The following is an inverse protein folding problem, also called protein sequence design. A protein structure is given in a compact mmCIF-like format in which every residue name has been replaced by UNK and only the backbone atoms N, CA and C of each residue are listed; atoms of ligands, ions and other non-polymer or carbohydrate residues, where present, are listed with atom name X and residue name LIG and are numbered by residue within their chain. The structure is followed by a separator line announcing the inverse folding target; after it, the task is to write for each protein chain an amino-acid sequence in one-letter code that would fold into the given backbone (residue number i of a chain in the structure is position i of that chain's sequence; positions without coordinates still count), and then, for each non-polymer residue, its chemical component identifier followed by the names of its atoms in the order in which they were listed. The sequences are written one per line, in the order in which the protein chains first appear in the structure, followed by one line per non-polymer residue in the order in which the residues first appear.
data_IF_221145651265
#
_entry.id   IF_221145651265
#
_cell.length_a   1.000
_cell.length_b   1.000
_cell.length_c   1.000
_cell.angle_alpha   90.00
_cell.angle_beta   90.00
_cell.angle_gamma   90.00
#
_symmetry.space_group_name_H-M   'P 1'
#
loop_
_entity.id
_entity.type
_entity.pdbx_description
1 polymer ?
#
# COMPACT_ATOMS: atom_id res chain seq x y z
N UNK A 1 1.75 17.70 -25.67
CA UNK A 1 0.72 18.20 -24.27
C UNK A 1 1.23 17.36 -22.99
N UNK A 2 2.51 17.91 -22.03
CA UNK A 2 1.72 16.83 -20.80
C UNK A 2 0.41 17.13 -19.85
N UNK A 3 0.35 15.90 -19.37
CA UNK A 3 -1.20 16.05 -18.90
C UNK A 3 -1.21 16.33 -17.68
N UNK A 4 -1.75 17.42 -17.37
CA UNK A 4 -1.66 18.04 -15.89
C UNK A 4 -1.87 17.12 -15.46
N UNK A 5 -0.53 16.67 -14.56
CA UNK A 5 -0.30 16.29 -12.95
C UNK A 5 -1.60 17.14 -12.59
N UNK A 6 -2.74 16.56 -12.10
CA UNK A 6 -3.23 16.94 -10.94
C UNK A 6 -2.58 17.15 -9.73
N UNK A 7 -3.26 18.83 -9.09
CA UNK A 7 -2.37 18.93 -7.93
C UNK A 7 -2.16 17.62 -7.39
N UNK A 8 -1.06 17.62 -6.42
CA UNK A 8 -1.19 16.25 -5.50
C UNK A 8 -2.22 16.71 -4.17
N UNK A 9 -2.57 15.40 -4.12
CA UNK A 9 -3.75 14.92 -3.62
C UNK A 9 -3.10 15.02 -1.77
N UNK A 10 -2.05 14.36 -1.49
CA UNK A 10 -1.73 14.06 -0.65
C UNK A 10 -0.08 13.63 -1.01
N UNK A 11 0.92 14.35 0.38
CA UNK A 11 2.13 14.51 1.08
C UNK A 11 2.72 13.43 2.02
N UNK A 12 2.87 12.02 1.51
CA UNK A 12 3.26 11.06 2.25
C UNK A 12 4.96 11.17 2.78
N UNK A 13 5.49 11.43 4.25
CA UNK A 13 7.01 11.14 4.78
C UNK A 13 6.86 10.45 5.62
N UNK A 14 7.54 9.00 5.07
CA UNK A 14 8.23 8.38 5.87
C UNK A 14 9.14 8.64 6.98
N UNK A 15 8.86 8.43 8.01
CA UNK A 15 10.41 8.56 8.97
C UNK A 15 11.13 7.59 9.79
N UNK A 16 11.50 7.14 9.62
CA UNK A 16 12.70 6.08 9.93
C UNK A 16 13.16 6.56 10.89
N UNK A 17 13.22 5.93 11.89
CA UNK A 17 13.61 6.05 13.62
C UNK A 17 14.40 4.95 14.04
N UNK A 18 15.20 4.92 15.22
CA UNK A 18 15.43 3.77 16.20
C UNK A 18 15.13 3.97 17.72
N UNK A 19 14.65 5.78 17.75
CA UNK A 19 14.19 6.36 18.92
C UNK A 19 12.96 5.69 19.16
N UNK A 20 12.56 6.50 20.61
CA UNK A 20 10.81 6.39 21.68
C UNK A 20 9.82 6.44 20.46
N UNK A 21 9.53 5.38 19.88
CA UNK A 21 8.22 5.44 18.81
C UNK A 21 7.08 5.86 19.23
N UNK A 22 6.71 6.09 20.37
CA UNK A 22 5.58 6.75 21.20
C UNK A 22 5.32 7.72 21.12
N UNK A 23 6.64 8.37 21.50
CA UNK A 23 7.08 9.95 21.74
C UNK A 23 7.29 10.38 20.02
N UNK A 24 7.51 10.06 19.09
CA UNK A 24 7.82 10.38 17.67
C UNK A 24 6.40 10.42 16.97
N UNK A 25 6.04 9.18 17.17
CA UNK A 25 4.59 9.18 16.68
C UNK A 25 3.99 10.22 17.39
N UNK A 26 3.49 10.67 18.58
CA UNK A 26 3.00 12.20 19.32
C UNK A 26 3.34 13.30 18.42
N UNK A 27 4.66 13.20 18.20
CA UNK A 27 5.37 14.49 17.77
C UNK A 27 4.63 14.59 16.26
N UNK A 28 4.96 13.78 15.36
CA UNK A 28 4.69 13.49 13.99
C UNK A 28 3.12 13.78 13.95
N UNK A 29 1.91 13.31 14.33
CA UNK A 29 0.38 13.39 14.54
C UNK A 29 0.31 14.64 14.96
N UNK A 30 1.12 15.79 15.87
CA UNK A 30 0.97 17.34 16.08
C UNK A 30 1.44 17.95 15.28
N UNK A 31 2.11 17.61 14.24
CA UNK A 31 2.96 18.67 13.53
C UNK A 31 1.94 18.09 12.08
N UNK A 32 1.29 17.22 11.70
CA UNK A 32 0.71 16.76 10.81
C UNK A 32 -1.08 17.59 10.86
N UNK A 33 -1.48 17.21 11.78
CA UNK A 33 -2.26 18.36 12.76
C UNK A 33 -2.51 19.50 12.42
N UNK A 34 -1.33 20.49 12.51
CA UNK A 34 -1.23 21.32 12.72
C UNK A 34 -0.67 22.24 11.65
N UNK A 35 0.14 21.50 10.48
CA UNK A 35 -0.02 21.76 8.93
C UNK A 35 -1.29 22.12 8.39
N UNK A 36 -1.81 20.69 8.76
CA UNK A 36 -3.12 20.78 7.60
C UNK A 36 -4.31 21.39 8.04
N UNK A 37 -4.12 22.34 9.68
CA UNK A 37 -5.30 23.27 10.00
C UNK A 37 -4.87 24.66 9.63
N UNK A 38 -3.50 24.47 9.80
CA UNK A 38 -2.73 26.38 9.57
C UNK A 38 -2.83 26.43 7.35
N UNK A 39 -2.47 25.39 7.14
CA UNK A 39 -2.34 25.30 5.35
C UNK A 39 -3.04 24.35 4.94
N UNK A 40 -4.80 25.03 4.70
CA UNK A 40 -5.56 23.85 4.37
C UNK A 40 -5.59 23.57 2.66
N UNK A 41 -4.92 25.07 2.57
CA UNK A 41 -4.92 24.42 0.85
C UNK A 41 -3.42 24.26 0.38
N UNK A 42 -2.81 23.37 0.82
CA UNK A 42 -1.96 22.22 0.70
C UNK A 42 -2.41 20.44 0.90
N UNK A 43 -1.87 20.24 0.19
CA UNK A 43 -2.20 18.43 -0.29
C UNK A 43 -2.02 18.15 1.37
N UNK A 44 -2.94 17.04 1.41
CA UNK A 44 -2.95 16.89 3.07
C UNK A 44 -1.59 16.10 3.50
N UNK A 45 -0.97 16.47 4.53
CA UNK A 45 0.28 15.85 4.96
C UNK A 45 -0.22 14.44 5.88
N UNK A 46 1.05 13.61 5.40
CA UNK A 46 0.76 12.34 6.31
C UNK A 46 2.14 11.95 6.62
N UNK A 47 2.46 11.57 7.93
CA UNK A 47 3.92 11.73 8.80
C UNK A 47 3.63 9.66 8.86
N UNK A 48 4.09 8.67 8.30
CA UNK A 48 4.44 7.19 8.85
C UNK A 48 5.71 7.39 9.83
N UNK A 49 6.23 6.83 10.77
CA UNK A 49 7.04 6.46 11.35
C UNK A 49 6.86 5.21 11.42
N UNK A 50 8.26 4.87 11.19
CA UNK A 50 8.58 3.73 11.18
C UNK A 50 9.77 3.03 12.50
N UNK A 51 9.41 2.20 12.93
CA UNK A 51 10.18 1.49 13.80
C UNK A 51 11.43 0.76 13.12
N UNK A 52 12.35 1.18 13.36
CA UNK A 52 14.23 0.60 12.66
C UNK A 52 14.93 -0.16 13.79
N UNK A 53 14.42 -0.37 14.95
CA UNK A 53 15.09 -1.35 16.22
C UNK A 53 15.08 -2.48 15.95
N UNK A 54 14.04 -3.14 15.28
CA UNK A 54 14.23 -4.55 14.71
C UNK A 54 13.31 -4.63 13.15
N UNK A 55 14.27 -5.42 12.70
CA UNK A 55 13.87 -5.78 10.91
C UNK A 55 12.24 -6.19 11.13
N UNK A 56 11.60 -5.49 10.79
CA UNK A 56 10.02 -6.17 10.81
C UNK A 56 9.52 -6.18 9.38
N UNK A 57 8.35 -6.96 9.01
CA UNK A 57 8.31 -6.83 7.51
C UNK A 57 7.47 -5.44 6.99
N UNK A 58 7.05 -4.86 8.45
CA UNK A 58 6.61 -3.42 7.85
C UNK A 58 7.52 -2.29 7.51
N UNK A 59 9.18 -2.32 8.23
CA UNK A 59 10.26 -2.08 8.17
C UNK A 59 10.54 -2.27 6.88
N UNK A 60 10.53 -3.30 6.54
CA UNK A 60 11.35 -4.11 5.05
C UNK A 60 10.33 -3.59 4.48
N UNK A 61 8.76 -3.51 4.00
CA UNK A 61 7.81 -3.08 3.27
C UNK A 61 8.18 -1.48 2.70
N UNK A 62 8.05 -0.77 3.85
CA UNK A 62 8.13 0.78 3.48
C UNK A 62 10.17 1.04 3.02
N UNK A 63 10.64 0.37 3.08
CA UNK A 63 12.10 0.47 2.67
C UNK A 63 11.83 0.09 1.61
N UNK A 64 11.15 -1.24 0.91
CA UNK A 64 11.11 -1.09 -0.25
C UNK A 64 10.62 0.02 -1.18
N UNK A 65 9.19 0.15 -0.73
CA UNK A 65 8.54 1.11 -1.21
C UNK A 65 9.18 2.63 -1.41
N UNK A 66 9.98 3.14 -0.27
CA UNK A 66 10.99 4.75 -0.66
C UNK A 66 12.41 4.50 -1.15
N UNK A 67 12.94 2.83 -1.73
CA UNK A 67 13.76 2.85 -2.66
C UNK A 67 13.20 2.85 -4.01
N UNK A 68 12.53 2.33 -4.18
CA UNK A 68 11.98 2.77 -5.90
C UNK A 68 11.24 4.22 -6.38
N UNK A 69 10.57 4.63 -5.25
CA UNK A 69 9.70 5.83 -5.83
C UNK A 69 9.89 7.09 -4.67
N UNK A 70 10.68 6.98 -3.19
CA UNK A 70 10.67 7.96 -2.67
C UNK A 70 11.99 8.77 -3.10
N UNK A 71 12.10 9.66 -2.21
CA UNK A 71 13.13 10.94 -2.47
C UNK A 71 13.82 10.89 -0.68
N UNK A 72 14.90 10.71 -0.42
CA UNK A 72 15.38 10.95 0.71
C UNK A 72 15.85 12.43 1.03
N UNK A 73 14.94 13.07 2.03
CA UNK A 73 14.85 14.61 2.32
C UNK A 73 16.50 14.87 3.79
N UNK A 74 16.65 13.87 4.22
CA UNK A 74 17.24 13.70 5.56
C UNK A 74 17.56 12.30 5.91
N UNK A 75 18.97 12.53 6.94
CA UNK A 75 19.36 11.58 6.73
C UNK A 75 20.29 10.61 5.83
N UNK A 76 20.34 9.47 6.54
CA UNK A 76 21.75 8.22 5.45
C UNK A 76 20.58 7.47 5.26
N UNK A 77 20.76 7.00 3.57
CA UNK A 77 20.46 5.87 3.18
C UNK A 77 20.11 4.46 3.94
N UNK A 78 18.84 3.67 3.51
CA UNK A 78 18.21 3.01 4.66
C UNK A 78 19.44 1.99 4.07
N UNK A 79 19.70 0.82 5.31
CA UNK A 79 21.16 -0.77 4.66
C UNK A 79 19.86 -1.63 3.91
N UNK A 80 19.36 -1.49 3.32
CA UNK A 80 18.63 -2.76 2.49
C UNK A 80 18.71 -2.50 0.63
N UNK A 81 19.19 -4.02 0.17
CA UNK A 81 19.41 -3.74 -0.90
C UNK A 81 18.42 -4.98 -1.52
N UNK A 82 18.71 -5.47 -2.76
CA UNK A 82 17.62 -6.19 -3.61
C UNK A 82 18.07 -7.41 -2.75
N UNK A 83 18.73 -7.59 -3.03
CA UNK A 83 18.94 -9.09 -2.06
C UNK A 83 18.50 -9.57 -0.53
N UNK A 84 18.81 -8.51 0.42
CA UNK A 84 17.25 -8.54 1.55
C UNK A 84 15.92 -8.46 1.40
N UNK A 85 15.64 -7.46 0.11
CA UNK A 85 14.51 -7.88 -0.28
C UNK A 85 13.47 -9.13 -0.72
N UNK A 86 14.42 -9.99 -1.13
CA UNK A 86 14.30 -11.62 -1.87
C UNK A 86 14.24 -11.94 -0.80
N UNK A 87 15.39 -12.35 -0.21
CA UNK A 87 15.15 -13.17 1.19
C UNK A 87 14.13 -13.15 1.92
N UNK A 88 13.49 -12.02 1.96
CA UNK A 88 12.40 -11.22 3.00
C UNK A 88 11.03 -11.66 2.12
N UNK A 89 10.92 -11.75 0.90
CA UNK A 89 9.98 -11.62 0.52
C UNK A 89 8.28 -12.17 0.70
N UNK A 90 8.68 -13.21 1.15
CA UNK A 90 7.76 -14.36 2.19
C UNK A 90 6.48 -13.46 3.43
N UNK A 91 7.38 -12.93 3.97
CA UNK A 91 6.92 -11.57 5.18
C UNK A 91 6.80 -10.52 4.64
N UNK A 92 7.63 -9.87 3.87
CA UNK A 92 6.81 -8.93 3.21
C UNK A 92 5.45 -8.90 2.50
N UNK A 93 5.41 -10.19 1.83
CA UNK A 93 3.57 -10.22 1.19
C UNK A 93 3.00 -10.41 2.13
N UNK A 94 3.00 -11.80 3.27
CA UNK A 94 2.13 -12.08 4.13
C UNK A 94 1.40 -10.60 4.96
N UNK A 95 2.94 -9.72 5.39
CA UNK A 95 2.38 -8.24 6.26
C UNK A 95 1.28 -7.62 4.99
N UNK A 96 1.54 -7.74 3.68
CA UNK A 96 1.03 -6.76 2.75
C UNK A 96 -0.57 -7.26 2.74
N UNK A 97 -0.81 -8.49 2.86
CA UNK A 97 -2.14 -9.13 2.40
C UNK A 97 -2.64 -8.66 4.16
N UNK A 98 -2.13 -8.80 5.45
CA UNK A 98 -2.71 -8.70 6.39
C UNK A 98 -3.77 -7.08 6.43
N UNK A 99 -2.34 -6.07 5.67
CA UNK A 99 -2.56 -4.88 5.62
C UNK A 99 -3.79 -4.72 4.85
N UNK A 100 -3.56 -5.25 3.75
CA UNK A 100 -5.19 -5.44 2.67
C UNK A 100 -6.51 -5.90 3.51
N UNK A 101 -6.34 -7.16 4.35
CA UNK A 101 -7.31 -7.72 4.83
C UNK A 101 -7.85 -6.27 5.62
N UNK A 102 -7.19 -5.94 6.20
CA UNK A 102 -7.48 -4.79 7.48
C UNK A 102 -8.20 -3.47 7.19
N UNK A 103 -7.82 -3.54 5.57
CA UNK A 103 -8.13 -2.42 5.09
C UNK A 103 -9.57 -2.81 4.63
N UNK A 104 -10.20 -3.79 3.96
CA UNK A 104 -10.95 -4.55 3.92
C UNK A 104 -12.06 -4.62 4.90
N UNK A 105 -11.74 -4.90 6.35
CA UNK A 105 -12.93 -4.98 7.41
C UNK A 105 -13.41 -2.87 7.44
N UNK A 106 -12.05 -2.28 7.39
CA UNK A 106 -12.54 -0.97 7.88
C UNK A 106 -13.54 -0.44 6.20
N UNK A 107 -12.99 -0.46 5.33
CA UNK A 107 -13.93 -0.64 4.22
C UNK A 107 -15.62 -1.01 4.69
N UNK A 108 -15.62 -2.56 5.10
CA UNK A 108 -17.05 -3.04 5.82
C UNK A 108 -17.41 -2.44 6.76
N UNK A 109 -16.64 -2.31 7.92
CA UNK A 109 -17.40 -1.52 8.94
C UNK A 109 -18.07 -0.14 8.63
N UNK A 110 -17.29 0.85 7.93
CA UNK A 110 -18.04 1.94 7.23
C UNK A 110 -19.64 2.27 7.13
N UNK A 111 -20.22 2.52 7.99
CA UNK A 111 -21.46 2.83 7.89
C UNK A 111 -22.04 4.31 6.78
N UNK A 112 -20.95 5.02 6.30
CA UNK A 112 -21.16 6.20 6.16
C UNK A 112 -20.54 6.06 4.13
N UNK A 113 -21.63 5.80 3.48
CA UNK A 113 -21.41 5.64 2.19
C UNK A 113 -20.03 6.32 1.49
N UNK A 114 -20.02 7.97 1.65
CA UNK A 114 -19.39 8.46 1.04
C UNK A 114 -17.58 8.34 1.53
N UNK A 115 -17.82 8.16 3.14
CA UNK A 115 -16.39 7.87 3.35
C UNK A 115 -15.87 6.23 3.06
N UNK A 116 -16.99 5.58 3.33
CA UNK A 116 -16.30 4.29 2.19
C UNK A 116 -16.10 4.01 0.71
N UNK A 117 -16.84 4.91 -0.13
CA UNK A 117 -16.32 5.38 -1.24
C UNK A 117 -15.11 6.03 -1.35
N UNK A 118 -14.79 6.68 -0.48
CA UNK A 118 -13.05 7.34 -0.49
C UNK A 118 -12.36 6.10 -0.08
N UNK A 119 -12.44 5.02 0.58
CA UNK A 119 -11.32 4.05 0.80
C UNK A 119 -11.16 3.01 -0.14
N UNK A 120 -12.28 2.81 -0.91
CA UNK A 120 -12.30 1.96 -1.82
C UNK A 120 -11.34 1.95 -2.74
N UNK A 121 -10.83 3.29 -3.45
CA UNK A 121 -9.21 3.09 -4.34
C UNK A 121 -8.08 2.58 -3.85
N UNK A 122 -8.09 2.79 -2.46
CA UNK A 122 -6.61 2.54 -1.37
C UNK A 122 -6.62 1.01 -1.21
N UNK A 123 -8.35 0.43 -0.78
CA UNK A 123 -8.20 -1.02 -0.58
C UNK A 123 -7.54 -1.48 -1.71
N UNK A 124 -8.60 -1.49 -3.25
CA UNK A 124 -8.23 -1.81 -4.65
C UNK A 124 -6.58 -1.49 -5.21
N UNK A 125 -6.05 -0.62 -4.55
CA UNK A 125 -4.36 -0.55 -4.66
C UNK A 125 -3.65 -1.00 -3.82
N UNK A 126 -4.18 -1.51 -2.70
CA UNK A 126 -3.32 -2.12 -1.66
C UNK A 126 -3.77 -3.81 -2.41
N UNK A 127 -4.68 -4.43 -2.35
CA UNK A 127 -4.88 -5.51 -3.04
C UNK A 127 -4.02 -6.26 -4.09
N UNK A 128 -3.77 -4.99 -5.16
CA UNK A 128 -3.00 -5.23 -6.73
C UNK A 128 -1.50 -5.00 -5.96
N UNK A 129 -1.31 -4.48 -5.15
CA UNK A 129 -0.17 -4.20 -5.12
C UNK A 129 0.69 -5.67 -4.25
N UNK A 130 -0.12 -6.42 -3.73
CA UNK A 130 0.24 -7.86 -3.72
C UNK A 130 1.34 -8.55 -4.66
N UNK A 131 -0.17 -8.41 -5.61
CA UNK A 131 0.55 -8.29 -6.87
C UNK A 131 2.16 -8.26 -7.57
N UNK A 132 2.17 -7.31 -7.15
CA UNK A 132 3.35 -6.34 -7.54
C UNK A 132 4.87 -6.90 -6.54
N UNK A 133 4.33 -7.62 -5.93
CA UNK A 133 5.16 -8.29 -4.67
C UNK A 133 5.58 -9.88 -5.17
N UNK A 134 4.47 -10.66 -5.88
CA UNK A 134 4.62 -11.94 -6.04
C UNK A 134 5.98 -12.49 -6.59
N UNK A 135 6.46 -11.43 -7.42
CA UNK A 135 7.56 -11.46 -8.34
C UNK A 135 9.00 -10.98 -7.42
N UNK A 136 9.50 -10.20 -6.08
CA UNK A 136 10.01 -9.82 -5.40
C UNK A 136 11.22 -10.76 -4.88
N UNK A 137 10.92 -12.59 -5.36
CA UNK A 137 12.00 -13.50 -5.46
C UNK A 137 12.53 -13.36 -6.46
N UNK A 138 12.14 -13.08 -7.62
CA UNK A 138 13.10 -12.94 -8.99
C UNK A 138 13.95 -10.88 -9.03
N UNK A 139 13.43 -10.89 -7.76
CA UNK A 139 14.48 -9.11 -7.53
C UNK A 139 13.31 -8.18 -8.44
N UNK A 140 11.93 -8.58 -8.84
CA UNK A 140 11.10 -8.08 -9.66
C UNK A 140 10.10 -7.35 -8.71
N UNK A 141 10.15 -6.02 -8.63
CA UNK A 141 9.04 -5.33 -7.76
C UNK A 141 8.17 -4.20 -8.98
N UNK A 142 7.01 -4.10 -8.89
CA UNK A 142 6.42 -2.87 -9.33
C UNK A 142 4.78 -2.47 -8.62
N UNK A 143 4.61 -1.30 -8.62
CA UNK A 143 3.35 -0.74 -7.98
C UNK A 143 2.46 -0.32 -9.03
N UNK A 144 2.53 -0.43 -9.76
CA UNK A 144 1.51 0.13 -11.44
C UNK A 144 0.39 -0.70 -11.11
N UNK A 145 -0.45 -0.26 -11.03
CA UNK A 145 -1.88 -0.55 -11.19
C UNK A 145 -1.78 -1.79 -12.14
N UNK A 146 -1.74 -1.22 -12.96
CA UNK A 146 -1.99 -1.70 -14.63
C UNK A 146 -0.58 -3.08 -14.67
N UNK A 147 0.21 -2.87 -14.30
CA UNK A 147 1.43 -4.02 -14.23
C UNK A 147 1.04 -5.05 -13.07
N UNK A 148 0.58 -4.91 -11.86
CA UNK A 148 -0.45 -5.48 -10.78
C UNK A 148 -1.23 -6.16 -11.18
N UNK A 149 -1.84 -6.00 -12.08
CA UNK A 149 -3.79 -6.42 -13.15
C UNK A 149 -2.84 -7.45 -13.40
N UNK A 150 -1.69 -7.34 -14.63
CA UNK A 150 -1.32 -7.85 -15.50
C UNK A 150 -0.95 -9.35 -15.09
N UNK A 151 0.35 -9.23 -13.79
CA UNK A 151 1.05 -9.97 -13.00
C UNK A 151 -0.60 -11.24 -12.49
N UNK A 152 -1.65 -10.58 -12.00
CA UNK A 152 -2.95 -11.66 -11.49
C UNK A 152 -3.80 -12.11 -12.69
N UNK A 153 -3.37 -11.77 -13.98
CA UNK A 153 -3.65 -12.08 -14.95
C UNK A 153 -3.32 -13.31 -15.80
N UNK A 154 -1.83 -13.35 -15.49
CA UNK A 154 -0.77 -14.58 -15.38
C UNK A 154 -0.96 -15.37 -14.75
N UNK A 155 -1.08 -15.11 -13.68
CA UNK A 155 -0.54 -16.00 -12.64
C UNK A 155 -2.17 -16.74 -11.95
N UNK A 156 -3.51 -15.91 -11.89
CA UNK A 156 -4.97 -16.76 -11.76
C UNK A 156 -5.53 -16.57 -13.12
N UNK A 157 -5.89 -17.43 -14.38
CA UNK A 157 -6.26 -16.91 -15.07
C UNK A 157 -7.76 -16.99 -15.02
N UNK A 158 -8.15 -17.53 -13.90
CA UNK A 158 -9.97 -18.22 -13.74
C UNK A 158 -10.05 -16.67 -12.86
N UNK A 159 -9.69 -15.81 -12.23
CA UNK A 159 -9.81 -15.06 -11.72
C UNK A 159 -9.96 -13.11 -12.81
N UNK A 160 -9.57 -13.42 -13.66
CA UNK A 160 -9.60 -12.09 -14.56
C UNK A 160 -10.83 -11.26 -14.48
N UNK A 161 -11.86 -11.83 -14.69
CA UNK A 161 -13.34 -10.83 -13.90
C UNK A 161 -12.86 -10.10 -12.98
N UNK A 162 -13.02 -10.64 -11.76
CA UNK A 162 -12.46 -10.61 -10.42
C UNK A 162 -11.12 -9.17 -10.54
N UNK A 163 -10.07 -9.34 -11.08
CA UNK A 163 -9.19 -8.66 -10.84
C UNK A 163 -9.41 -7.15 -11.69
N UNK A 164 -10.17 -7.61 -12.89
CA UNK A 164 -10.81 -5.99 -14.16
C UNK A 164 -11.69 -5.51 -13.15
N UNK A 165 -12.75 -6.15 -12.33
CA UNK A 165 -13.46 -4.82 -11.11
C UNK A 165 -12.45 -4.40 -10.36
N UNK A 166 -11.74 -5.06 -9.57
CA UNK A 166 -10.96 -4.61 -8.52
C UNK A 166 -9.91 -3.58 -9.18
N UNK A 167 -9.74 -3.62 -10.12
CA UNK A 167 -8.84 -2.69 -11.01
C UNK A 167 -9.96 -1.10 -11.26
N UNK A 168 -10.92 -1.42 -12.05
CA UNK A 168 -11.94 0.02 -12.31
C UNK A 168 -12.66 0.46 -10.84
N UNK A 169 -12.59 -0.57 -9.57
CA UNK A 169 -12.75 -0.07 -8.35
C UNK A 169 -11.53 1.24 -8.08
N UNK A 170 -10.54 0.83 -8.24
CA UNK A 170 -9.33 2.02 -8.28
C UNK A 170 -9.18 3.16 -9.05
N UNK A 171 -10.37 3.39 -9.77
CA UNK A 171 -10.25 4.34 -10.92
C UNK A 171 -11.59 5.07 -11.12
N UNK A 172 -12.90 4.18 -10.29
CA UNK A 172 -14.34 4.61 -10.38
C UNK A 172 -14.74 4.00 -8.91
N UNK A 173 -14.55 4.98 -7.35
CA UNK A 173 -14.25 4.92 -6.33
C UNK A 173 -15.81 4.52 -5.83
N UNK A 174 -16.78 3.63 -6.47
CA UNK A 174 -18.09 3.28 -5.63
C UNK A 174 -18.24 1.49 -5.36
N UNK A 175 -18.34 1.15 -4.19
CA UNK A 175 -18.02 0.24 -3.51
C UNK A 175 -20.17 -0.20 -3.97
N UNK A 176 -19.69 -1.60 -5.03
CA UNK A 176 -20.82 -2.42 -5.13
C UNK A 176 -20.84 -3.96 -4.70
N UNK A 177 -21.65 -4.62 -4.59
CA UNK A 177 -21.60 -6.16 -3.91
C UNK A 177 -20.60 -6.94 -4.66
N UNK A 178 -20.78 -6.86 -5.89
CA UNK A 178 -19.72 -7.92 -7.12
C UNK A 178 -18.12 -7.00 -6.69
N UNK A 179 -17.97 -5.77 -6.69
CA UNK A 179 -16.60 -5.49 -6.12
C UNK A 179 -15.77 -5.97 -4.97
N UNK A 180 -17.02 -5.69 -3.71
CA UNK A 180 -16.58 -6.49 -2.72
C UNK A 180 -16.32 -7.94 -2.72
N UNK A 181 -17.16 -8.56 -3.14
CA UNK A 181 -17.14 -9.87 -3.58
C UNK A 181 -15.29 -10.34 -4.14
N UNK A 182 -15.19 -9.74 -5.49
CA UNK A 182 -14.16 -9.66 -5.97
C UNK A 182 -12.99 -9.26 -5.24
N UNK A 183 -13.09 -8.70 -4.03
CA UNK A 183 -12.00 -8.18 -3.15
C UNK A 183 -11.80 -9.64 -2.38
N UNK A 184 -12.23 -10.39 -1.76
CA UNK A 184 -12.49 -11.65 -0.85
C UNK A 184 -11.85 -12.90 -1.98
N UNK A 185 -12.22 -12.90 -3.49
CA UNK A 185 -12.33 -13.73 -3.89
C UNK A 185 -10.48 -13.82 -4.13
N UNK A 186 -10.58 -12.46 -5.12
CA UNK A 186 -8.77 -12.61 -5.16
C UNK A 186 -7.70 -12.56 -4.08
N UNK A 187 -8.00 -11.81 -3.20
CA UNK A 187 -7.20 -12.01 -1.75
C UNK A 187 -7.05 -13.23 -1.09
N UNK A 188 -8.08 -14.00 -0.99
CA UNK A 188 -8.23 -15.48 -0.23
C UNK A 188 -7.33 -16.44 -1.65
N UNK A 189 -7.43 -16.25 -3.10
CA UNK A 189 -6.68 -17.16 -3.69
C UNK A 189 -5.05 -16.66 -3.46
N UNK A 190 -4.93 -15.61 -3.27
CA UNK A 190 -3.74 -15.18 -3.27
C UNK A 190 -2.54 -15.51 -1.65
N UNK A 191 -4.05 -15.65 -0.76
CA UNK A 191 -3.28 -16.31 0.23
C UNK A 191 -2.90 -17.37 0.89
N UNK A 192 -4.33 -18.92 -0.26
CA UNK A 192 -4.15 -19.86 -0.01
C UNK A 192 -2.47 -20.08 -1.17
N UNK A 193 -2.18 -19.35 -1.76
CA UNK A 193 -1.30 -19.86 -2.97
C UNK A 193 0.05 -19.12 -1.90
N UNK A 194 0.31 -18.54 -1.08
CA UNK A 194 1.26 -18.10 -0.10
C UNK A 194 1.46 -19.12 0.81
N UNK A 195 0.29 -19.71 1.10
CA UNK A 195 0.13 -20.95 2.44
C UNK A 195 0.79 -22.41 2.09
N UNK A 196 0.85 -22.35 0.26
CA UNK A 196 1.46 -23.10 -0.15
C UNK A 196 3.01 -23.35 -0.80
N UNK A 197 3.49 -21.95 -0.93
CA UNK A 197 5.00 -22.01 -1.13
C UNK A 197 5.41 -22.16 -0.21
#
# INVERSE_FOLDING_TARGET
MEPELGKPIDIDFLLFTYDEINKIKSIAFDISSYVNRVFPLIPHLDIKVINCRFKSPELLFNALLVKKTGRLLYGDELPYNAVTFMENHNEIISFTILEAESKLYSVIQTSDKKIQNKRVPHLSKSILRIAGLLRLKEGIYTRSPQDCTNILYKKYPNLIKHVAIIFNGFRYPFLTDELLASYFIVLNEIKQDMELE
#
